data_IF_124087121563
#
_entry.id   IF_124087121563
#
_cell.length_a   1.000
_cell.length_b   1.000
_cell.length_c   1.000
_cell.angle_alpha   90.00
_cell.angle_beta   90.00
_cell.angle_gamma   90.00
#
_symmetry.space_group_name_H-M   'P 1'
#
loop_
_entity.id
_entity.type
_entity.pdbx_description
1 polymer ?
#
# COMPACT_ATOMS: atom_id res chain seq x y z
N UNK A 1 17.42 -11.40 -3.94
CA UNK A 1 17.05 -12.37 -5.43
C UNK A 1 15.59 -12.79 -5.18
N UNK A 2 14.65 -12.00 -6.09
CA UNK A 2 13.19 -12.53 -6.27
C UNK A 2 12.94 -14.40 -6.97
N UNK A 3 12.79 -15.16 -6.51
CA UNK A 3 13.22 -16.25 -7.08
C UNK A 3 12.23 -16.66 -8.90
N UNK A 4 12.80 -16.76 -9.86
CA UNK A 4 12.06 -17.06 -11.10
C UNK A 4 11.21 -17.80 -11.42
N UNK A 5 10.83 -18.28 -10.73
CA UNK A 5 10.04 -20.03 -10.96
C UNK A 5 8.40 -19.25 -10.74
N UNK A 6 7.99 -18.06 -10.93
CA UNK A 6 6.27 -18.21 -10.74
C UNK A 6 6.18 -16.83 -11.29
N UNK A 7 6.57 -16.56 -12.79
CA UNK A 7 6.06 -16.12 -14.05
C UNK A 7 5.04 -17.20 -14.42
N UNK A 8 4.27 -17.70 -13.65
CA UNK A 8 3.26 -17.87 -14.15
C UNK A 8 2.18 -16.83 -15.36
N UNK A 9 1.93 -17.47 -16.52
CA UNK A 9 1.03 -16.97 -17.65
C UNK A 9 0.14 -15.66 -16.94
N UNK A 10 -0.71 -16.23 -16.10
CA UNK A 10 -1.66 -15.19 -14.99
C UNK A 10 -0.77 -14.19 -14.27
N UNK A 11 -0.02 -13.77 -13.90
CA UNK A 11 0.45 -13.32 -13.25
C UNK A 11 1.74 -12.30 -13.11
N UNK A 12 1.90 -11.23 -13.59
CA UNK A 12 2.81 -10.46 -13.88
C UNK A 12 2.99 -9.15 -13.49
N UNK A 13 4.20 -8.99 -12.45
CA UNK A 13 4.79 -7.71 -11.70
C UNK A 13 5.52 -6.95 -13.23
N UNK A 14 5.16 -5.59 -12.45
CA UNK A 14 5.66 -4.74 -13.64
C UNK A 14 6.85 -4.24 -13.59
N UNK A 15 6.85 -3.82 -12.73
CA UNK A 15 8.70 -3.57 -12.03
C UNK A 15 8.45 -2.92 -10.23
N UNK A 16 9.60 -3.17 -9.98
CA UNK A 16 9.44 -2.20 -8.65
C UNK A 16 10.19 -0.98 -8.85
N UNK A 17 9.26 -0.51 -7.44
CA UNK A 17 10.08 1.32 -7.20
C UNK A 17 10.70 1.11 -6.06
N UNK A 18 11.91 1.40 -6.11
CA UNK A 18 12.26 2.04 -4.81
C UNK A 18 13.02 3.18 -4.33
N UNK A 19 12.55 4.09 -3.35
CA UNK A 19 12.86 5.49 -3.42
C UNK A 19 13.49 5.46 -1.96
N UNK A 20 14.17 6.35 -1.51
CA UNK A 20 15.03 6.61 -0.13
C UNK A 20 13.43 7.28 0.63
N UNK A 21 13.32 7.06 1.62
CA UNK A 21 11.93 6.96 2.35
C UNK A 21 12.35 7.91 3.22
N UNK A 22 13.62 7.88 4.11
CA UNK A 22 14.42 8.38 5.39
C UNK A 22 15.31 9.25 4.75
N UNK A 23 15.51 10.37 5.59
CA UNK A 23 16.28 11.65 5.43
C UNK A 23 17.75 11.46 6.03
N UNK A 24 17.44 10.24 7.17
CA UNK A 24 18.76 9.97 7.75
C UNK A 24 19.14 8.15 7.27
N UNK A 25 18.79 7.79 7.19
CA UNK A 25 18.87 6.10 6.96
C UNK A 25 19.40 5.99 5.33
N UNK A 26 20.59 4.46 5.24
CA UNK A 26 19.79 4.14 3.59
C UNK A 26 19.02 3.41 3.30
N UNK A 27 17.77 3.24 4.16
CA UNK A 27 16.74 2.31 3.86
C UNK A 27 15.80 3.10 3.12
N UNK A 28 14.96 2.15 2.28
CA UNK A 28 14.60 2.21 1.26
C UNK A 28 12.88 1.69 1.13
N UNK A 29 12.37 2.12 0.73
CA UNK A 29 10.44 1.70 0.96
C UNK A 29 10.49 1.35 -0.59
N UNK A 30 9.66 1.03 -0.84
CA UNK A 30 9.40 -0.09 -2.09
C UNK A 30 7.71 0.03 -2.14
N UNK A 31 7.53 -0.03 -3.68
CA UNK A 31 6.37 -0.31 -3.94
C UNK A 31 6.29 -1.07 -5.00
N UNK A 32 5.16 -2.24 -5.38
CA UNK A 32 5.12 -2.17 -7.20
C UNK A 32 3.60 -2.11 -7.44
N UNK A 33 3.41 -2.31 -8.78
CA UNK A 33 1.95 -2.72 -9.38
C UNK A 33 2.11 -4.03 -10.16
N UNK A 34 1.41 -5.11 -10.05
CA UNK A 34 1.17 -6.51 -10.57
C UNK A 34 -0.29 -6.51 -11.38
N UNK A 35 -0.26 -7.64 -12.04
CA UNK A 35 -1.55 -7.88 -12.59
C UNK A 35 -1.69 -9.60 -12.78
N UNK A 36 -2.77 -9.70 -11.73
CA UNK A 36 -3.25 -11.29 -11.82
C UNK A 36 -4.44 -11.47 -12.51
N UNK A 37 -4.41 -11.94 -14.08
CA UNK A 37 -5.58 -11.99 -14.89
C UNK A 37 -6.60 -13.31 -14.16
N UNK A 38 -5.82 -14.24 -13.34
CA UNK A 38 -7.03 -15.13 -12.87
C UNK A 38 -7.94 -15.00 -11.80
N UNK A 39 -7.77 -13.66 -11.11
CA UNK A 39 -8.59 -13.38 -10.02
C UNK A 39 -8.84 -11.53 -10.70
N UNK A 40 -8.84 -11.48 -12.24
CA UNK A 40 -9.05 -10.01 -12.55
C UNK A 40 -8.46 -8.86 -11.75
N UNK A 41 -7.78 -9.14 -10.79
CA UNK A 41 -6.92 -8.40 -9.94
C UNK A 41 -5.48 -7.61 -10.60
N UNK A 42 -5.93 -6.11 -10.16
CA UNK A 42 -4.34 -5.05 -10.13
C UNK A 42 -3.87 -5.34 -8.63
N UNK A 43 -2.77 -5.41 -8.59
CA UNK A 43 -2.43 -5.55 -6.63
C UNK A 43 -1.66 -4.27 -7.12
N UNK A 44 -1.19 -3.60 -5.96
CA UNK A 44 -0.80 -2.36 -5.66
C UNK A 44 0.32 -2.90 -4.07
N UNK A 45 1.56 -3.21 -3.99
CA UNK A 45 1.95 -4.08 -2.79
C UNK A 45 2.86 -2.62 -2.55
N UNK A 46 2.79 -2.35 -1.09
CA UNK A 46 4.09 -1.67 -0.26
C UNK A 46 4.76 -2.34 0.80
N UNK A 47 5.96 -2.13 0.76
CA UNK A 47 7.16 -2.75 1.47
C UNK A 47 7.78 -0.95 2.34
N UNK A 48 7.63 -1.38 3.62
CA UNK A 48 8.28 -0.05 4.29
C UNK A 48 9.91 -0.78 4.35
N UNK A 49 10.91 0.10 5.21
CA UNK A 49 12.66 -0.22 5.32
C UNK A 49 12.82 -1.53 5.90
N UNK A 50 14.01 -1.64 5.68
CA UNK A 50 14.77 -3.39 6.10
C UNK A 50 15.26 -2.89 7.86
N UNK A 51 14.34 -3.08 8.67
CA UNK A 51 14.70 -2.49 9.94
C UNK A 51 13.38 -1.80 11.11
N UNK A 52 12.24 -2.28 10.33
CA UNK A 52 10.70 -1.66 10.87
C UNK A 52 10.51 -2.24 12.23
N UNK A 53 10.81 -3.43 12.69
CA UNK A 53 10.69 -3.60 13.88
C UNK A 53 10.75 -3.11 15.24
N UNK A 54 12.45 -2.72 15.08
CA UNK A 54 13.12 -1.79 15.62
C UNK A 54 12.66 -0.78 15.69
N UNK A 55 12.62 -0.51 14.42
CA UNK A 55 12.24 1.58 14.48
C UNK A 55 10.62 1.49 15.21
N UNK A 56 9.74 0.53 15.63
CA UNK A 56 8.57 0.95 15.53
C UNK A 56 8.78 0.65 17.31
N UNK A 57 9.42 -0.03 18.04
CA UNK A 57 9.36 0.12 18.90
C UNK A 57 10.14 0.95 19.78
N UNK A 58 11.15 1.88 19.19
CA UNK A 58 12.11 2.87 19.45
C UNK A 58 11.69 4.24 19.51
N UNK A 59 10.21 4.30 18.18
CA UNK A 59 9.96 5.52 17.37
C UNK A 59 8.69 5.45 17.34
N UNK A 60 7.82 5.05 18.62
CA UNK A 60 6.30 4.72 18.63
C UNK A 60 6.13 6.38 19.23
N UNK A 61 6.87 7.02 19.65
CA UNK A 61 6.70 8.21 20.34
C UNK A 61 6.95 9.09 18.86
N UNK A 62 8.21 9.37 18.47
CA UNK A 62 8.70 9.82 17.69
C UNK A 62 8.16 10.21 16.09
N UNK A 63 7.70 8.93 15.56
CA UNK A 63 6.65 8.81 14.46
C UNK A 63 5.08 9.37 14.78
N UNK A 64 4.68 9.55 15.77
CA UNK A 64 3.54 9.87 16.38
C UNK A 64 2.98 11.02 16.13
N UNK A 65 4.91 11.63 16.74
CA UNK A 65 4.79 13.29 17.41
C UNK A 65 4.08 14.31 15.81
N UNK A 66 4.48 13.82 15.01
CA UNK A 66 4.26 15.13 14.28
C UNK A 66 3.08 14.44 13.06
N UNK A 67 2.19 15.08 13.16
CA UNK A 67 1.04 14.56 12.08
C UNK A 67 1.24 15.95 11.00
N UNK A 68 0.80 15.17 10.18
CA UNK A 68 0.34 15.78 8.27
C UNK A 68 -1.50 15.99 8.26
N UNK A 69 -2.01 17.01 7.61
CA UNK A 69 -3.38 16.68 7.22
C UNK A 69 -3.92 15.96 6.61
N UNK A 70 -4.63 15.03 6.48
CA UNK A 70 -5.10 14.18 5.53
C UNK A 70 -6.66 14.26 4.32
N UNK A 71 -6.17 14.08 3.49
CA UNK A 71 -7.15 14.62 2.42
C UNK A 71 -8.65 13.90 2.63
N UNK A 72 -8.52 13.34 2.89
CA UNK A 72 -10.09 12.35 3.10
C UNK A 72 -10.28 12.71 5.12
N UNK A 73 -9.69 13.31 5.75
CA UNK A 73 -10.09 14.13 7.06
C UNK A 73 -9.10 13.36 8.08
N UNK A 74 -8.80 14.18 9.23
CA UNK A 74 -7.97 13.82 10.45
C UNK A 74 -6.73 14.90 10.06
N UNK A 75 -5.76 13.93 10.83
CA UNK A 75 -4.54 13.91 10.57
C UNK A 75 -3.47 12.61 10.67
N UNK A 76 -2.42 12.15 10.03
CA UNK A 76 -1.71 11.30 9.97
C UNK A 76 -0.22 11.50 9.78
N UNK A 77 0.51 10.74 10.34
CA UNK A 77 2.16 10.35 10.75
C UNK A 77 2.46 11.17 9.50
N UNK A 78 3.09 11.89 9.68
CA UNK A 78 4.43 12.87 8.85
C UNK A 78 5.49 11.52 8.61
N UNK A 79 5.59 10.71 9.20
CA UNK A 79 6.53 9.75 8.57
C UNK A 79 5.89 8.70 7.49
N UNK A 80 5.03 8.55 7.37
CA UNK A 80 3.91 7.50 6.73
C UNK A 80 3.55 8.16 5.74
N UNK A 81 3.09 9.34 6.04
CA UNK A 81 2.43 10.58 4.80
C UNK A 81 3.95 10.47 4.16
N UNK A 82 5.47 10.74 4.44
CA UNK A 82 6.33 11.29 3.18
C UNK A 82 6.73 10.01 2.86
N UNK A 83 6.71 8.73 3.23
CA UNK A 83 7.28 7.27 2.67
C UNK A 83 5.89 6.95 1.62
N UNK A 84 4.78 7.10 1.81
CA UNK A 84 3.93 6.27 1.03
C UNK A 84 4.24 7.40 0.01
N UNK A 85 3.98 9.16 -0.23
CA UNK A 85 4.17 10.06 -1.11
C UNK A 85 5.55 10.25 -1.61
N UNK A 86 7.01 9.97 -1.37
CA UNK A 86 7.77 8.94 -2.00
C UNK A 86 7.64 7.94 -2.91
N UNK A 87 6.72 7.15 -2.75
CA UNK A 87 6.90 5.65 -3.42
C UNK A 87 5.90 5.89 -4.30
N UNK A 88 4.77 6.48 -4.49
CA UNK A 88 3.42 6.93 -5.17
C UNK A 88 4.07 8.06 -6.17
N UNK A 89 5.10 9.23 -5.64
CA UNK A 89 5.53 10.21 -6.87
C UNK A 89 6.71 9.49 -7.41
N UNK A 90 7.44 8.15 -6.56
CA UNK A 90 8.73 7.83 -7.60
C UNK A 90 8.41 6.80 -8.48
N UNK A 91 7.06 6.84 -9.09
CA UNK A 91 6.38 5.94 -10.46
C UNK A 91 5.39 5.19 -10.04
N UNK A 92 4.84 4.86 -8.99
CA UNK A 92 3.92 3.92 -8.14
C UNK A 92 2.70 4.53 -8.97
N UNK A 93 2.05 5.93 -8.86
CA UNK A 93 0.97 6.47 -9.55
C UNK A 93 0.90 5.78 -11.15
N UNK A 94 2.04 6.13 -11.72
CA UNK A 94 2.27 6.39 -13.42
C UNK A 94 1.95 4.54 -13.57
N UNK A 95 2.66 3.84 -13.39
CA UNK A 95 2.48 2.37 -13.28
C UNK A 95 0.70 2.06 -12.78
N UNK A 96 0.34 2.88 -11.63
CA UNK A 96 -0.98 2.57 -11.16
C UNK A 96 -1.84 2.97 -12.56
N UNK A 97 -1.91 4.44 -12.73
CA UNK A 97 -2.42 4.28 -13.54
C UNK A 97 -2.87 4.33 -14.99
N UNK A 98 -1.87 3.56 -15.84
CA UNK A 98 -1.33 2.87 -17.11
C UNK A 98 -1.79 1.73 -17.00
N UNK A 99 -1.96 1.14 -15.59
CA UNK A 99 -2.52 -0.33 -15.55
C UNK A 99 -4.15 -0.21 -15.62
N UNK A 100 -4.78 0.71 -14.59
CA UNK A 100 -5.84 0.13 -14.32
C UNK A 100 -6.68 1.11 -15.75
N UNK A 101 -6.51 1.65 -16.56
CA UNK A 101 -6.56 2.14 -17.75
C UNK A 101 -6.62 0.88 -19.22
N UNK A 102 -5.64 0.24 -18.62
CA UNK A 102 -5.53 -1.03 -19.67
C UNK A 102 -6.88 -2.40 -19.27
N UNK A 103 -7.27 -2.04 -18.00
CA UNK A 103 -7.67 -3.16 -17.48
C UNK A 103 -8.76 -2.62 -16.68
N UNK A 104 -9.74 -2.45 -17.10
CA UNK A 104 -10.56 -1.39 -16.50
C UNK A 104 -12.06 -2.00 -15.57
N UNK A 105 -11.96 -3.59 -16.31
CA UNK A 105 -12.59 -4.28 -15.79
C UNK A 105 -12.57 -5.23 -14.67
N UNK A 106 -10.87 -4.85 -13.89
CA UNK A 106 -10.28 -5.65 -12.69
C UNK A 106 -10.66 -4.67 -11.73
N UNK A 107 -10.48 -5.15 -10.19
CA UNK A 107 -10.61 -4.82 -9.37
C UNK A 107 -9.08 -4.43 -8.70
N UNK A 108 -8.92 -3.67 -7.76
CA UNK A 108 -7.57 -2.93 -7.33
C UNK A 108 -7.60 -3.22 -6.15
N UNK A 109 -6.39 -3.93 -5.86
CA UNK A 109 -6.26 -4.85 -4.51
C UNK A 109 -4.96 -4.14 -3.34
N UNK A 110 -5.09 -3.78 -2.71
CA UNK A 110 -3.89 -2.47 -2.13
C UNK A 110 -3.77 -3.28 -1.31
N UNK A 111 -1.89 -3.98 -1.09
CA UNK A 111 -1.34 -4.78 0.36
C UNK A 111 -0.32 -4.33 0.98
N UNK A 112 0.00 -4.59 2.32
CA UNK A 112 1.04 -4.07 2.78
C UNK A 112 1.30 -4.51 4.18
N UNK A 113 2.38 -4.64 4.19
CA UNK A 113 2.91 -5.24 5.96
C UNK A 113 3.40 -4.05 6.89
N UNK A 114 3.79 -4.19 7.57
CA UNK A 114 4.12 -2.90 9.10
C UNK A 114 3.64 -2.13 8.73
N UNK A 115 5.06 -0.93 8.21
CA UNK A 115 4.86 0.46 7.67
C UNK A 115 4.33 0.04 6.27
N UNK A 116 4.46 -0.60 5.59
CA UNK A 116 3.79 -1.16 4.31
C UNK A 116 2.70 -0.81 4.24
N UNK A 117 1.77 -1.32 5.50
CA UNK A 117 0.28 -1.37 5.92
C UNK A 117 -0.10 -0.10 5.91
N UNK A 118 0.53 0.12 6.54
CA UNK A 118 0.10 1.78 6.99
C UNK A 118 0.57 2.59 5.49
N UNK A 119 1.11 2.64 4.63
CA UNK A 119 1.40 2.97 2.82
C UNK A 119 0.24 2.66 2.50
N UNK A 120 -0.07 1.11 2.41
CA UNK A 120 -1.18 0.60 1.82
C UNK A 120 -2.86 1.50 2.40
N UNK A 121 -2.85 1.61 2.92
CA UNK A 121 -3.96 2.28 4.05
C UNK A 121 -4.17 3.53 3.69
N UNK A 122 -2.74 4.50 3.48
CA UNK A 122 -3.03 5.70 2.64
C UNK A 122 -3.06 6.19 0.91
N UNK A 123 -2.35 4.77 0.86
CA UNK A 123 -2.87 4.52 -0.69
C UNK A 123 -4.31 4.44 -1.19
N UNK A 124 -4.86 3.16 -0.60
CA UNK A 124 -6.54 3.32 -0.62
C UNK A 124 -6.85 4.32 -0.09
N UNK A 125 -6.80 5.17 1.08
CA UNK A 125 -7.67 6.19 0.99
C UNK A 125 -7.63 7.63 0.25
N UNK A 126 -6.48 7.91 -0.09
CA UNK A 126 -5.80 8.69 -1.15
C UNK A 126 -6.24 8.14 -2.44
N UNK A 127 -6.63 7.31 -2.89
CA UNK A 127 -7.31 6.67 -4.34
C UNK A 127 -8.84 6.64 -4.22
N UNK A 128 -9.35 6.38 -3.17
CA UNK A 128 -11.02 6.80 -3.19
C UNK A 128 -11.15 8.20 -3.10
N UNK A 129 -10.52 8.88 -2.26
CA UNK A 129 -10.58 9.98 -2.40
C UNK A 129 -10.94 10.91 -3.30
N UNK A 130 -9.64 11.20 -4.03
CA UNK A 130 -9.29 11.54 -4.93
C UNK A 130 -10.07 10.78 -6.29
N UNK A 131 -10.92 9.85 -6.52
CA UNK A 131 -11.87 9.43 -7.51
C UNK A 131 -10.92 8.69 -8.37
N UNK A 132 -9.54 8.38 -8.41
CA UNK A 132 -8.86 7.76 -9.46
C UNK A 132 -9.27 6.19 -9.56
N UNK A 133 -10.04 5.98 -9.04
CA UNK A 133 -10.57 4.65 -9.12
C UNK A 133 -11.94 4.31 -8.62
N UNK A 134 -12.44 3.27 -8.94
CA UNK A 134 -14.22 3.52 -8.14
C UNK A 134 -13.90 2.05 -7.12
N UNK A 135 -14.28 2.60 -5.48
CA UNK A 135 -14.26 2.55 -4.46
C UNK A 135 -14.76 1.26 -4.42
N UNK A 136 -15.64 0.84 -4.90
CA UNK A 136 -16.70 -0.36 -4.97
C UNK A 136 -15.74 -1.64 -5.54
N UNK A 137 -14.86 -1.47 -6.27
CA UNK A 137 -13.99 -2.41 -6.66
C UNK A 137 -12.56 -2.39 -5.97
N UNK A 138 -12.45 -1.69 -5.27
CA UNK A 138 -11.03 -1.15 -4.23
C UNK A 138 -11.24 -2.60 -2.65
N UNK A 139 -10.06 -3.01 -2.82
CA UNK A 139 -9.89 -3.96 -1.66
C UNK A 139 -8.25 -3.30 -1.18
N UNK A 140 -8.42 -3.44 0.09
CA UNK A 140 -7.45 -3.44 0.99
C UNK A 140 -7.32 -4.25 2.32
N UNK A 141 -5.76 -4.80 2.40
CA UNK A 141 -5.37 -5.83 3.22
C UNK A 141 -4.17 -4.90 3.91
N UNK A 142 -4.18 -5.02 5.33
CA UNK A 142 -2.88 -4.87 5.66
C UNK A 142 -2.69 -5.67 7.14
N UNK A 143 -1.38 -6.07 7.02
CA UNK A 143 -0.82 -6.64 8.43
C UNK A 143 0.26 -5.89 9.37
N UNK A 144 -0.08 -6.24 10.59
CA UNK A 144 0.81 -5.85 11.46
C UNK A 144 0.80 -3.99 11.49
N UNK A 145 0.00 -3.40 10.42
CA UNK A 145 -0.10 -2.36 10.52
C UNK A 145 -0.36 -1.49 11.88
N UNK A 146 0.94 -0.50 11.67
CA UNK A 146 1.11 0.69 12.76
C UNK A 146 -0.26 1.67 12.75
N UNK A 147 -0.63 2.61 13.98
CA UNK A 147 -1.65 3.03 13.91
C UNK A 147 -1.27 4.30 12.93
N UNK A 148 -1.89 4.74 11.82
CA UNK A 148 -1.44 5.65 10.65
C UNK A 148 -1.65 6.84 10.94
N UNK A 149 -2.97 7.34 11.86
CA UNK A 149 -3.35 8.24 11.75
C UNK A 149 -4.16 8.69 13.36
N UNK A 150 -4.97 10.16 13.71
CA UNK A 150 -5.72 10.08 14.64
C UNK A 150 -7.03 9.47 14.53
N UNK A 151 -7.55 9.93 15.41
CA UNK A 151 -9.50 9.21 15.08
C UNK A 151 -10.20 9.74 13.73
N UNK A 152 -9.88 11.43 14.34
CA UNK A 152 -10.45 11.80 12.52
C UNK A 152 -10.14 11.02 11.21
N UNK A 153 -8.86 10.56 11.15
CA UNK A 153 -8.89 10.21 10.17
C UNK A 153 -8.95 8.65 10.01
N UNK A 154 -9.01 7.94 11.25
CA UNK A 154 -9.66 6.17 10.92
C UNK A 154 -11.32 6.51 11.23
N UNK A 155 -11.46 7.63 11.72
CA UNK A 155 -13.18 7.68 11.24
C UNK A 155 -13.39 8.10 9.41
N UNK A 156 -12.79 9.10 8.85
CA UNK A 156 -13.22 9.23 7.62
C UNK A 156 -12.31 8.18 6.58
N UNK A 157 -11.78 7.36 7.27
CA UNK A 157 -11.06 6.00 6.38
C UNK A 157 -12.28 5.04 6.45
N UNK A 158 -12.65 4.73 7.32
CA UNK A 158 -13.68 3.69 7.87
C UNK A 158 -15.13 3.65 6.73
N UNK A 159 -15.50 5.00 6.54
CA UNK A 159 -16.70 5.73 5.57
C UNK A 159 -16.32 5.63 4.69
N UNK A 160 -14.47 5.24 3.94
CA UNK A 160 -14.52 5.27 2.71
C UNK A 160 -15.21 4.00 1.84
N UNK A 161 -15.45 3.83 0.63
CA UNK A 161 -16.31 2.28 0.00
C UNK A 161 -14.52 2.07 -0.60
N UNK A 162 -13.96 0.95 0.48
CA UNK A 162 -13.06 0.40 0.56
C UNK A 162 -13.21 -1.42 1.12
N UNK A 163 -13.74 -2.33 0.61
CA UNK A 163 -13.75 -3.77 0.64
C UNK A 163 -12.70 -4.42 0.98
N UNK A 164 -12.69 -5.68 1.70
CA UNK A 164 -11.57 -6.18 2.04
C UNK A 164 -11.47 -7.52 0.87
N UNK A 165 -10.30 -7.58 0.88
CA UNK A 165 -10.39 -8.86 0.10
C UNK A 165 -10.56 -10.09 0.55
N UNK A 166 -11.45 -11.04 -0.53
CA UNK A 166 -11.98 -12.20 0.16
C UNK A 166 -11.38 -13.68 0.92
N UNK A 167 -11.38 -14.04 1.80
CA UNK A 167 -10.70 -14.93 2.46
C UNK A 167 -10.35 -16.14 2.00
N UNK A 168 -10.81 -16.33 0.62
CA UNK A 168 -9.94 -17.56 0.30
C UNK A 168 -8.66 -17.32 -0.88
N UNK A 169 -8.78 -15.82 -1.16
CA UNK A 169 -7.77 -14.84 -1.85
C UNK A 169 -6.78 -15.13 -0.65
N UNK A 170 -6.74 -14.77 -0.11
CA UNK A 170 -6.10 -14.44 1.71
C UNK A 170 -5.25 -15.10 1.63
N UNK A 171 -6.27 -16.62 1.82
CA UNK A 171 -5.17 -17.94 2.02
C UNK A 171 -4.57 -18.48 1.16
N UNK A 172 -4.68 -18.17 -0.22
CA UNK A 172 -3.86 -18.24 -1.09
C UNK A 172 -2.19 -17.61 -0.74
N UNK A 173 -2.40 -16.38 -0.50
CA UNK A 173 -1.30 -15.56 -0.12
C UNK A 173 -0.66 -15.87 1.09
N UNK A 174 -1.39 -16.38 1.89
CA UNK A 174 -0.79 -17.13 3.44
C UNK A 174 0.44 -18.58 3.03
N UNK A 175 -0.39 -19.66 2.21
CA UNK A 175 -0.13 -20.48 1.99
C UNK A 175 0.57 -20.66 0.64
N UNK A 176 1.15 -19.49 0.28
CA UNK A 176 2.27 -19.33 -1.12
C UNK A 176 3.66 -19.32 0.04
N UNK A 177 4.00 -20.13 0.14
CA UNK A 177 5.12 -20.20 0.91
C UNK A 177 6.31 -19.25 0.31
N UNK A 178 6.63 -18.13 0.48
CA UNK A 178 8.33 -17.53 -0.09
C UNK A 178 9.15 -18.07 0.91
#
# INVERSE_FOLDING_TARGET
MINSRLTNYYFKALRSINVRCDKWAVDTCSGYVAVNHADKAIMMAFRGTVGQLQLLVESESTVFEKKTPWIAGGSVSTYFYNAFTSVWNGGIKDDFLSTTHKYQDYELWIVGHSLGGAMASLAASYIEKTKLFDGNKMKLVTFGQPRTGDKKFADAHGNQKIGNIPHPVLQKFYNSNV
#
